data_IF_211217486902
#
_entry.id   IF_211217486902
#
_cell.length_a   1.000
_cell.length_b   1.000
_cell.length_c   1.000
_cell.angle_alpha   90.00
_cell.angle_beta   90.00
_cell.angle_gamma   90.00
#
_symmetry.space_group_name_H-M   'P 1'
#
loop_
_entity.id
_entity.type
_entity.pdbx_description
1 polymer ?
#
# COMPACT_ATOMS: atom_id res chain seq x y z
N UNK A 1 -10.94 -19.98 -4.60
CA UNK A 1 -11.63 -19.27 -5.14
C UNK A 1 -11.47 -17.70 -5.37
N UNK A 2 -10.86 -17.30 -6.40
CA UNK A 2 -10.05 -16.08 -5.62
C UNK A 2 -10.92 -15.23 -5.14
N UNK A 3 -11.05 -14.49 -4.65
CA UNK A 3 -12.32 -13.46 -4.23
C UNK A 3 -11.91 -12.11 -4.97
N UNK A 4 -12.91 -11.86 -5.79
CA UNK A 4 -12.75 -10.76 -6.87
C UNK A 4 -13.34 -9.40 -5.58
N UNK A 5 -12.33 -8.48 -5.14
CA UNK A 5 -12.75 -7.40 -4.32
C UNK A 5 -13.15 -6.35 -6.27
N UNK A 6 -14.17 -5.72 -5.46
CA UNK A 6 -14.78 -4.92 -6.58
C UNK A 6 -14.74 -3.52 -6.14
N UNK A 7 -14.03 -2.92 -6.64
CA UNK A 7 -13.79 -1.09 -6.10
C UNK A 7 -14.46 -0.26 -6.77
N UNK A 8 -15.64 1.00 -6.37
CA UNK A 8 -16.02 2.01 -6.48
C UNK A 8 -15.12 2.61 -7.59
N UNK A 9 -15.61 3.71 -8.29
CA UNK A 9 -14.34 5.04 -8.54
C UNK A 9 -13.69 5.84 -7.54
N UNK A 10 -14.50 5.94 -6.33
CA UNK A 10 -14.30 6.68 -4.97
C UNK A 10 -12.81 5.86 -4.45
N UNK A 11 -13.28 4.26 -4.74
CA UNK A 11 -11.82 4.05 -4.25
C UNK A 11 -10.79 4.27 -5.07
N UNK A 12 -10.40 4.27 -6.60
CA UNK A 12 -9.70 4.44 -6.69
C UNK A 12 -9.40 5.71 -6.74
N UNK A 13 -9.87 6.81 -6.41
CA UNK A 13 -9.70 8.13 -6.60
C UNK A 13 -8.90 7.83 -5.05
N UNK A 14 -9.45 7.50 -4.19
CA UNK A 14 -8.81 7.85 -2.74
C UNK A 14 -7.42 7.25 -2.60
N UNK A 15 -6.93 5.81 -3.14
CA UNK A 15 -5.47 4.83 -3.80
C UNK A 15 -4.54 5.29 -4.54
N UNK A 16 -5.51 5.86 -5.68
CA UNK A 16 -4.58 6.61 -6.14
C UNK A 16 -4.36 8.21 -6.56
N UNK A 17 -4.95 8.69 -6.18
CA UNK A 17 -4.69 10.57 -5.64
C UNK A 17 -5.47 10.91 -6.95
N UNK A 18 -6.33 9.86 -7.95
CA UNK A 18 -6.79 10.85 -8.92
C UNK A 18 -7.47 11.02 -9.10
N UNK A 19 -8.64 12.33 -9.60
CA UNK A 19 -9.90 12.69 -8.83
C UNK A 19 -10.58 11.93 -10.00
N UNK A 20 -12.22 11.17 -9.71
CA UNK A 20 -12.78 10.44 -10.09
C UNK A 20 -13.38 11.10 -11.45
N UNK A 21 -13.57 12.33 -11.68
CA UNK A 21 -13.78 12.65 -13.06
C UNK A 21 -12.42 12.91 -13.74
N UNK A 22 -11.13 12.33 -13.52
CA UNK A 22 -10.14 12.63 -14.37
C UNK A 22 -9.88 11.16 -14.86
N UNK A 23 -10.48 9.91 -13.79
CA UNK A 23 -10.55 8.52 -14.19
C UNK A 23 -11.52 8.31 -15.31
N UNK A 24 -12.56 9.05 -14.78
CA UNK A 24 -13.59 9.02 -16.45
C UNK A 24 -13.58 9.46 -17.63
N UNK A 25 -12.44 10.36 -17.49
CA UNK A 25 -12.52 11.05 -18.66
C UNK A 25 -10.66 9.70 -19.41
N UNK A 26 -10.17 9.41 -18.16
CA UNK A 26 -9.18 8.31 -18.81
C UNK A 26 -10.28 7.02 -19.63
N UNK A 27 -10.76 6.82 -19.21
CA UNK A 27 -12.43 5.29 -19.57
C UNK A 27 -12.15 5.81 -20.65
N UNK A 28 -12.53 7.15 -21.38
CA UNK A 28 -13.39 7.26 -22.20
C UNK A 28 -12.41 7.31 -23.34
N UNK A 29 -11.24 8.07 -23.02
CA UNK A 29 -9.82 8.34 -23.88
C UNK A 29 -8.82 7.12 -24.36
N UNK A 30 -8.56 6.19 -23.16
CA UNK A 30 -7.93 5.00 -23.18
C UNK A 30 -8.55 3.64 -22.75
N UNK A 31 -8.06 2.50 -23.68
CA UNK A 31 -8.20 1.33 -22.97
C UNK A 31 -7.90 0.56 -21.87
N UNK A 32 -6.88 0.72 -21.14
CA UNK A 32 -5.94 0.66 -20.13
C UNK A 32 -7.24 0.44 -18.75
N UNK A 33 -8.58 1.37 -19.19
CA UNK A 33 -9.43 0.87 -17.64
C UNK A 33 -10.52 0.60 -18.62
N UNK A 34 -11.51 -0.51 -17.75
CA UNK A 34 -12.72 -1.47 -18.38
C UNK A 34 -13.42 -1.52 -17.68
N UNK A 35 -13.86 -0.39 -16.84
CA UNK A 35 -15.43 -0.35 -16.10
C UNK A 35 -16.30 -1.68 -16.14
N UNK A 36 -16.58 -2.45 -15.57
CA UNK A 36 -17.25 -2.92 -15.59
C UNK A 36 -18.87 -2.73 -14.81
N UNK A 37 -19.76 -3.26 -15.64
CA UNK A 37 -21.44 -2.65 -14.47
C UNK A 37 -22.36 -3.58 -13.61
N UNK A 38 -22.41 -3.32 -12.51
CA UNK A 38 -23.41 -3.84 -12.34
C UNK A 38 -24.71 -4.03 -12.84
N UNK A 39 -25.93 -5.09 -12.35
CA UNK A 39 -27.48 -4.96 -12.85
C UNK A 39 -28.36 -3.52 -12.34
N UNK A 40 -27.52 -2.97 -11.45
CA UNK A 40 -28.04 -1.14 -11.50
C UNK A 40 -27.30 -0.10 -12.14
N UNK A 41 -26.64 -0.70 -13.38
CA UNK A 41 -25.71 0.31 -13.90
C UNK A 41 -24.64 1.01 -13.01
N UNK A 42 -23.95 0.80 -11.86
CA UNK A 42 -23.17 1.43 -11.42
C UNK A 42 -21.91 0.39 -11.63
N UNK A 43 -20.70 1.70 -12.18
CA UNK A 43 -19.21 1.09 -12.62
C UNK A 43 -18.67 0.36 -11.38
N UNK A 44 -18.22 -0.98 -11.56
CA UNK A 44 -17.05 -0.99 -10.56
C UNK A 44 -15.71 -1.88 -11.04
N UNK A 45 -14.60 -2.02 -10.38
CA UNK A 45 -13.74 -1.92 -10.96
C UNK A 45 -12.94 -3.72 -10.07
N UNK A 46 -11.98 -4.28 -11.32
CA UNK A 46 -11.50 -5.05 -10.30
C UNK A 46 -10.08 -4.99 -9.96
N UNK A 47 -9.56 -6.35 -9.40
CA UNK A 47 -7.63 -6.05 -8.49
C UNK A 47 -6.57 -5.36 -9.65
N UNK A 48 -7.44 -5.83 -10.94
CA UNK A 48 -6.64 -5.67 -11.82
C UNK A 48 -6.49 -4.36 -12.48
N UNK A 49 -7.44 -4.22 -12.38
CA UNK A 49 -8.13 -2.58 -12.66
C UNK A 49 -7.49 -1.12 -11.48
N UNK A 50 -7.40 -2.13 -10.20
CA UNK A 50 -6.70 -1.19 -9.24
C UNK A 50 -5.41 -1.04 -9.35
N UNK A 51 -4.47 -2.28 -9.96
CA UNK A 51 -3.12 -2.48 -10.09
C UNK A 51 -3.01 -1.47 -11.07
N UNK A 52 -3.50 -1.64 -12.22
CA UNK A 52 -3.79 -0.80 -13.55
C UNK A 52 -3.46 0.57 -13.25
N UNK A 53 -4.39 1.32 -12.70
CA UNK A 53 -4.57 2.65 -12.26
C UNK A 53 -3.41 2.96 -11.46
N UNK A 54 -3.08 2.48 -10.13
CA UNK A 54 -2.17 2.62 -9.22
C UNK A 54 -0.20 3.08 -10.13
N UNK A 55 -0.45 2.17 -11.09
CA UNK A 55 0.94 1.93 -11.96
C UNK A 55 1.14 3.14 -12.76
N UNK A 56 -0.35 3.25 -13.64
CA UNK A 56 -0.39 4.66 -14.39
C UNK A 56 -0.35 6.23 -13.30
N UNK A 57 -0.87 6.07 -12.35
CA UNK A 57 -0.83 7.07 -11.49
C UNK A 57 0.47 7.38 -11.11
N UNK A 58 1.40 6.53 -10.54
CA UNK A 58 2.72 6.55 -10.12
C UNK A 58 3.27 7.19 -11.38
N UNK A 59 3.25 6.63 -12.89
CA UNK A 59 4.01 7.18 -14.16
C UNK A 59 3.34 8.78 -14.40
N UNK A 60 2.26 9.22 -13.73
CA UNK A 60 1.74 10.37 -14.59
C UNK A 60 2.64 11.14 -13.57
N UNK A 61 2.27 10.82 -12.30
CA UNK A 61 2.51 11.91 -11.00
C UNK A 61 4.10 12.30 -11.36
N UNK A 62 4.61 11.27 -11.75
CA UNK A 62 6.08 11.56 -12.06
C UNK A 62 6.75 11.99 -13.76
N UNK A 63 5.71 12.50 -14.43
CA UNK A 63 6.12 13.13 -15.74
C UNK A 63 5.90 12.34 -16.94
N UNK A 64 5.18 11.18 -16.72
CA UNK A 64 5.31 10.56 -18.02
C UNK A 64 3.66 10.71 -18.68
N UNK A 65 3.44 11.30 -19.87
CA UNK A 65 2.23 11.20 -20.08
C UNK A 65 1.68 10.34 -20.38
N UNK A 66 0.05 10.49 -20.20
CA UNK A 66 -1.11 8.89 -20.12
C UNK A 66 -0.81 8.81 -21.29
N UNK A 67 -0.75 9.36 -22.52
CA UNK A 67 -0.92 9.33 -23.87
C UNK A 67 0.06 8.10 -24.12
N UNK A 68 1.71 8.13 -23.65
CA UNK A 68 2.59 7.75 -23.86
C UNK A 68 2.05 5.98 -23.24
N UNK A 69 1.80 6.28 -21.54
CA UNK A 69 1.54 5.01 -20.57
C UNK A 69 0.57 4.41 -21.90
N UNK A 70 -0.59 4.83 -22.16
CA UNK A 70 -1.71 3.99 -22.98
C UNK A 70 -1.14 2.96 -23.90
N UNK A 71 0.01 2.95 -24.71
CA UNK A 71 0.87 2.47 -25.47
C UNK A 71 1.57 2.05 -25.17
N UNK A 72 1.91 1.27 -23.85
CA UNK A 72 3.00 0.63 -23.32
C UNK A 72 2.29 -0.99 -22.68
N UNK A 73 2.79 -1.78 -23.10
CA UNK A 73 2.47 -3.50 -22.68
C UNK A 73 2.96 -3.28 -21.10
N UNK A 74 1.91 -3.78 -20.02
CA UNK A 74 2.09 -4.29 -18.75
C UNK A 74 3.46 -4.29 -18.30
N UNK A 75 4.63 -5.19 -19.34
CA UNK A 75 6.06 -5.00 -19.12
C UNK A 75 7.04 -4.04 -19.19
N UNK A 76 6.12 -3.33 -20.13
CA UNK A 76 7.15 -1.55 -20.53
C UNK A 76 7.05 -0.92 -19.30
N UNK A 77 5.39 -0.42 -18.56
CA UNK A 77 5.30 -0.04 -17.53
C UNK A 77 5.79 -0.48 -16.57
N UNK A 78 6.24 -2.19 -16.08
CA UNK A 78 6.91 -2.03 -14.89
C UNK A 78 8.62 -1.70 -15.27
N UNK A 79 8.88 -1.94 -16.64
CA UNK A 79 10.33 -1.44 -16.77
C UNK A 79 10.45 0.12 -16.25
N UNK A 80 9.23 1.16 -16.97
CA UNK A 80 9.38 2.15 -16.44
C UNK A 80 9.19 2.97 -15.50
N UNK A 81 9.00 2.10 -14.04
CA UNK A 81 8.56 2.21 -13.33
C UNK A 81 9.78 1.91 -11.99
N UNK A 82 10.64 1.12 -12.63
CA UNK A 82 11.68 0.36 -12.11
C UNK A 82 12.72 1.38 -11.82
N UNK A 83 13.09 2.14 -13.78
CA UNK A 83 14.16 3.26 -14.10
C UNK A 83 13.08 4.85 -13.66
N UNK A 84 12.37 4.95 -12.44
CA UNK A 84 12.27 5.90 -11.66
C UNK A 84 13.40 6.32 -10.61
N UNK A 85 14.05 6.83 -10.80
CA UNK A 85 15.50 7.52 -9.73
C UNK A 85 15.17 7.83 -8.51
N UNK A 86 13.70 8.83 -8.74
CA UNK A 86 13.30 9.29 -7.53
C UNK A 86 13.18 8.88 -6.17
N UNK A 87 13.47 9.27 -5.19
CA UNK A 87 13.33 8.46 -4.03
C UNK A 87 11.93 8.38 -3.92
N UNK A 88 11.03 9.05 -4.01
CA UNK A 88 9.59 9.11 -3.47
C UNK A 88 9.09 8.72 -4.10
N UNK A 89 9.33 8.06 -5.36
CA UNK A 89 8.56 7.51 -6.50
C UNK A 89 8.89 5.98 -5.95
N UNK A 90 9.85 5.61 -5.75
CA UNK A 90 10.19 4.31 -5.66
C UNK A 90 9.23 3.85 -3.91
N UNK A 91 9.46 5.02 -3.05
CA UNK A 91 8.63 4.60 -1.65
C UNK A 91 7.20 4.28 -1.66
N UNK A 92 6.58 5.23 -3.05
CA UNK A 92 5.06 5.29 -3.16
C UNK A 92 5.16 3.81 -4.14
N UNK A 93 6.00 3.83 -4.94
CA UNK A 93 5.57 2.14 -5.65
C UNK A 93 6.19 0.95 -4.50
N UNK A 94 6.50 1.19 -3.54
CA UNK A 94 6.49 -0.31 -2.08
C UNK A 94 5.34 -0.35 -1.92
N UNK A 95 4.73 1.13 -1.46
CA UNK A 95 3.45 0.82 -0.83
C UNK A 95 2.70 0.34 -1.80
N UNK A 96 2.46 0.64 -3.20
CA UNK A 96 1.82 0.29 -4.02
C UNK A 96 1.77 -1.23 -4.00
N UNK A 97 3.07 -1.66 -3.98
CA UNK A 97 3.88 -3.21 -4.18
C UNK A 97 2.35 -3.95 -3.00
N UNK A 98 3.30 -3.28 -1.88
CA UNK A 98 2.41 -3.87 -0.21
C UNK A 98 0.78 -3.81 -0.71
N UNK A 99 0.73 -3.18 -1.32
CA UNK A 99 -0.85 -3.28 -1.59
C UNK A 99 -1.60 -3.98 -2.36
N UNK A 100 -0.90 -4.40 -3.58
CA UNK A 100 -1.02 -5.25 -4.75
C UNK A 100 -0.75 -6.69 -3.92
N UNK A 101 -0.18 -7.25 -3.42
CA UNK A 101 0.67 -8.23 -2.49
C UNK A 101 -0.81 -8.77 -1.35
N UNK A 102 -1.30 -7.84 -0.62
CA UNK A 102 -2.45 -7.79 0.21
C UNK A 102 -3.51 -8.43 -0.92
N UNK A 103 -4.20 -7.31 -1.91
CA UNK A 103 -5.12 -7.92 -2.68
C UNK A 103 -5.20 -9.08 -3.18
N UNK A 104 -4.04 -9.62 -3.63
CA UNK A 104 -3.83 -10.64 -4.47
C UNK A 104 -3.16 -12.57 -3.06
N UNK A 105 -3.36 -11.82 -1.86
CA UNK A 105 -2.89 -12.75 -0.75
C UNK A 105 -1.54 -13.27 -0.76
N UNK A 106 -1.04 -12.73 -2.26
CA UNK A 106 0.65 -13.14 -2.08
C UNK A 106 1.46 -12.49 -0.66
N UNK A 107 0.70 -13.45 0.13
CA UNK A 107 1.82 -12.93 1.71
C UNK A 107 3.36 -13.35 1.78
N UNK A 108 4.01 -14.38 0.72
CA UNK A 108 5.04 -14.29 0.73
C UNK A 108 6.05 -13.26 0.10
N UNK A 109 5.39 -12.41 -1.07
CA UNK A 109 6.04 -11.46 -1.47
C UNK A 109 5.95 -9.97 -0.63
N UNK A 110 4.80 -10.24 0.29
CA UNK A 110 4.45 -9.03 0.83
C UNK A 110 5.60 -9.25 2.32
N UNK A 111 5.71 -10.05 2.72
CA UNK A 111 7.04 -10.71 3.59
C UNK A 111 8.11 -10.17 3.00
N UNK A 112 8.20 -10.89 2.12
CA UNK A 112 10.05 -10.64 1.43
C UNK A 112 10.27 -8.98 1.03
N UNK A 113 9.26 -8.26 0.71
CA UNK A 113 9.53 -6.74 0.25
C UNK A 113 9.30 -6.21 1.82
N UNK A 114 8.87 -6.49 2.72
CA UNK A 114 9.07 -5.17 4.24
C UNK A 114 10.86 -5.68 4.28
N UNK A 115 10.81 -7.31 4.51
CA UNK A 115 12.57 -7.80 5.07
C UNK A 115 13.29 -6.75 4.24
N UNK A 116 13.13 -6.84 3.03
CA UNK A 116 14.73 -6.52 2.15
C UNK A 116 14.29 -4.70 2.57
N UNK A 117 13.18 -4.28 2.78
CA UNK A 117 12.81 -2.96 3.21
C UNK A 117 14.01 -2.36 4.44
N UNK A 118 13.57 -3.60 5.47
CA UNK A 118 14.20 -3.25 6.91
C UNK A 118 15.61 -3.69 6.66
N UNK A 119 15.86 -4.36 5.88
CA UNK A 119 17.47 -4.68 5.93
C UNK A 119 18.07 -3.23 5.13
N UNK A 120 17.49 -2.57 4.75
CA UNK A 120 18.26 -1.70 3.46
C UNK A 120 18.09 -0.48 4.13
N UNK A 121 16.74 -0.14 4.89
CA UNK A 121 16.96 1.10 5.76
C UNK A 121 16.98 1.42 7.40
N UNK A 122 16.86 -0.16 7.72
CA UNK A 122 16.16 0.07 9.30
C UNK A 122 14.61 -0.21 9.79
N UNK A 123 14.28 -1.01 10.41
CA UNK A 123 12.63 -0.86 10.76
C UNK A 123 12.07 -0.01 11.53
N UNK A 124 12.68 1.29 11.92
CA UNK A 124 12.16 2.88 12.28
C UNK A 124 11.85 3.58 11.14
N UNK A 125 12.81 3.73 9.91
CA UNK A 125 12.61 4.51 8.40
C UNK A 125 11.88 3.45 8.21
N UNK A 126 11.42 2.39 7.93
CA UNK A 126 10.43 1.75 7.41
C UNK A 126 9.37 1.69 7.70
N UNK A 127 9.00 1.84 8.83
CA UNK A 127 7.53 2.03 9.56
C UNK A 127 6.59 3.12 8.98
N UNK A 128 8.11 4.65 9.19
CA UNK A 128 7.35 5.81 8.55
C UNK A 128 6.93 6.18 7.18
N UNK A 129 8.17 5.41 6.32
CA UNK A 129 7.99 5.81 5.21
C UNK A 129 6.92 4.37 4.20
N UNK A 130 6.91 3.60 4.43
CA UNK A 130 6.34 2.61 4.19
C UNK A 130 5.01 1.76 4.96
N UNK A 131 5.34 1.81 6.21
CA UNK A 131 3.91 0.78 7.09
C UNK A 131 3.19 2.08 6.76
N UNK A 132 3.54 2.79 7.66
CA UNK A 132 2.20 4.12 7.70
C UNK A 132 1.93 4.59 6.66
N UNK A 133 2.28 4.49 5.28
CA UNK A 133 1.29 4.67 3.85
C UNK A 133 0.67 4.06 3.67
N UNK A 134 0.82 2.58 3.91
CA UNK A 134 0.09 1.55 3.62
C UNK A 134 -1.10 1.60 4.36
N UNK A 135 -0.64 1.49 5.95
CA UNK A 135 -2.04 1.42 6.29
C UNK A 135 -2.92 2.30 6.60
N UNK A 136 -2.61 3.90 6.24
CA UNK A 136 -3.41 4.79 5.43
C UNK A 136 -4.23 4.30 4.18
N UNK A 137 -3.62 3.67 3.35
CA UNK A 137 -4.44 3.29 2.12
C UNK A 137 -5.30 1.81 2.81
N UNK A 138 -5.25 1.11 3.55
CA UNK A 138 -5.66 0.40 3.64
C UNK A 138 -7.10 1.25 4.96
N UNK A 139 -6.88 1.75 5.94
CA UNK A 139 -7.60 2.16 6.69
C UNK A 139 -8.92 3.18 5.52
N UNK A 140 -8.30 3.56 4.53
CA UNK A 140 -9.35 3.93 3.66
C UNK A 140 -10.36 3.08 2.48
N UNK A 141 -9.98 1.94 2.75
CA UNK A 141 -10.44 0.81 1.99
C UNK A 141 -11.79 0.38 3.04
N UNK A 142 -11.10 0.06 4.14
CA UNK A 142 -11.91 -0.21 5.31
C UNK A 142 -13.28 0.65 5.37
N UNK A 143 -12.89 2.05 5.31
CA UNK A 143 -14.42 2.74 5.72
C UNK A 143 -15.78 2.18 4.35
N UNK A 144 -14.72 1.67 2.96
CA UNK A 144 -15.48 1.96 1.93
C UNK A 144 -15.94 0.53 1.90
N UNK A 145 -15.83 -0.63 3.06
CA UNK A 145 -16.29 -1.65 3.42
C UNK A 145 -15.70 -2.88 1.78
N UNK A 146 -14.40 -2.30 1.50
CA UNK A 146 -14.25 -3.51 0.04
C UNK A 146 -12.88 -4.28 0.58
N UNK A 147 -12.56 -3.88 1.31
CA UNK A 147 -11.28 -4.74 2.22
C UNK A 147 -11.91 -6.15 2.74
N UNK A 148 -12.16 -7.33 2.35
CA UNK A 148 -11.84 -8.40 3.41
C UNK A 148 -11.43 -8.61 4.74
N UNK A 149 -12.23 -8.39 5.98
CA UNK A 149 -11.23 -8.15 7.44
C UNK A 149 -10.05 -8.96 7.40
N UNK A 150 -10.31 -10.10 6.59
CA UNK A 150 -9.27 -11.43 7.21
C UNK A 150 -7.71 -11.01 6.13
N UNK A 151 -7.83 -10.63 5.18
CA UNK A 151 -6.53 -9.84 4.20
C UNK A 151 -6.03 -8.74 5.13
N UNK A 152 -6.72 -7.53 5.95
CA UNK A 152 -6.00 -6.33 7.23
C UNK A 152 -5.58 -7.45 8.16
N UNK A 153 -6.33 -8.14 9.10
CA UNK A 153 -6.11 -9.00 9.89
C UNK A 153 -4.59 -10.07 9.62
N UNK A 154 -4.14 -10.34 8.34
CA UNK A 154 -2.86 -11.47 7.54
C UNK A 154 -1.91 -10.04 8.09
N UNK A 155 -2.15 -8.82 6.97
CA UNK A 155 -0.92 -8.16 6.79
C UNK A 155 -0.37 -7.47 8.19
N UNK A 156 -1.52 -6.85 8.76
CA UNK A 156 -1.23 -6.51 9.81
C UNK A 156 -0.88 -7.07 10.90
N UNK A 157 -0.80 -8.45 11.17
CA UNK A 157 -0.19 -9.15 12.03
C UNK A 157 0.98 -10.08 11.38
N UNK A 158 1.22 -9.63 10.55
CA UNK A 158 2.83 -10.13 9.77
C UNK A 158 3.63 -8.70 10.01
N UNK A 159 2.98 -7.10 10.24
CA UNK A 159 3.77 -6.16 10.27
C UNK A 159 4.03 -6.09 11.71
N UNK A 160 3.07 -6.21 12.89
CA UNK A 160 3.33 -6.28 13.89
C UNK A 160 4.05 -7.45 14.26
N UNK A 161 4.45 -8.62 14.24
CA UNK A 161 5.24 -9.64 14.13
C UNK A 161 6.59 -9.12 14.20
N UNK A 162 6.95 -8.07 12.94
CA UNK A 162 7.91 -7.82 12.20
C UNK A 162 8.73 -6.44 13.38
N UNK A 163 7.67 -6.15 14.07
CA UNK A 163 7.70 -4.59 14.93
C UNK A 163 7.93 -5.46 16.21
N UNK A 164 7.41 -6.53 16.40
CA UNK A 164 7.71 -7.12 18.00
C UNK A 164 9.37 -7.71 17.86
N UNK A 165 9.71 -8.28 17.07
CA UNK A 165 10.94 -8.93 16.81
C UNK A 165 11.99 -7.63 16.52
N UNK A 166 11.82 -6.68 16.26
CA UNK A 166 13.05 -5.50 16.52
C UNK A 166 12.91 -4.91 17.91
N UNK A 167 11.53 -5.03 18.24
CA UNK A 167 11.57 -3.98 19.63
C UNK A 167 12.48 -5.19 20.79
N UNK A 168 12.54 -6.92 20.95
CA UNK A 168 13.32 -7.78 21.89
C UNK A 168 14.32 -7.53 20.93
N UNK A 169 15.15 -7.20 19.61
CA UNK A 169 16.23 -6.91 19.08
C UNK A 169 16.96 -5.73 19.79
N UNK A 170 16.23 -4.72 19.96
CA UNK A 170 16.63 -3.51 20.43
C UNK A 170 17.94 -3.23 21.57
N UNK A 171 18.51 -2.78 21.67
CA UNK A 171 19.65 -2.88 22.96
C UNK A 171 18.89 -2.46 24.48
N UNK A 172 18.71 -3.36 25.00
CA UNK A 172 18.81 -2.78 26.25
C UNK A 172 19.58 -1.36 27.38
N UNK A 173 18.79 0.39 27.28
CA UNK A 173 19.93 0.96 27.56
C UNK A 173 19.88 0.53 28.89
N UNK A 174 21.53 0.73 29.24
CA UNK A 174 22.50 0.05 30.47
C UNK A 174 22.18 1.33 31.72
N UNK A 175 21.55 2.67 31.25
CA UNK A 175 21.45 3.66 32.04
C UNK A 175 20.21 3.37 32.55
N UNK A 176 20.26 3.50 34.14
CA UNK A 176 19.35 3.43 34.86
C UNK A 176 18.06 4.46 34.38
N UNK A 177 16.99 4.27 34.21
CA UNK A 177 15.76 4.79 33.76
C UNK A 177 14.65 4.29 34.18
N UNK A 178 14.08 5.43 34.47
CA UNK A 178 12.32 5.00 35.25
C UNK A 178 11.52 3.92 34.19
N UNK A 179 11.08 3.09 35.08
CA UNK A 179 10.54 1.69 34.01
C UNK A 179 9.11 3.13 33.24
N UNK A 180 9.21 3.15 31.93
CA UNK A 180 7.72 3.80 30.87
C UNK A 180 6.82 2.77 31.11
N UNK A 181 5.60 2.64 31.93
CA UNK A 181 4.55 1.92 31.59
C UNK A 181 3.68 3.09 30.62
N UNK A 182 3.41 2.39 29.10
CA UNK A 182 2.78 2.79 28.19
C UNK A 182 1.29 2.13 27.78
N UNK A 183 0.49 2.60 28.69
CA UNK A 183 -0.89 2.08 28.62
C UNK A 183 -1.46 2.49 27.11
N UNK A 184 -1.58 1.28 26.13
CA UNK A 184 -2.93 2.02 25.15
C UNK A 184 -4.19 1.18 25.38
N UNK A 185 -5.21 1.45 25.28
CA UNK A 185 -6.60 0.84 26.12
C UNK A 185 -6.96 -0.39 25.19
N UNK A 186 -6.73 0.02 23.73
CA UNK A 186 -7.17 -0.87 22.83
C UNK A 186 -5.30 -1.40 22.17
N UNK A 187 -5.27 -2.92 22.22
CA UNK A 187 -3.92 -3.27 21.72
C UNK A 187 -3.81 -2.83 20.56
N UNK A 188 -3.37 -1.74 19.70
CA UNK A 188 -3.78 -1.83 18.12
C UNK A 188 -1.85 -1.76 17.98
N UNK A 189 -1.87 -1.71 16.27
CA UNK A 189 -0.14 -1.48 15.64
C UNK A 189 0.25 -0.11 15.93
N UNK A 190 -0.56 0.65 16.06
CA UNK A 190 0.26 2.20 16.30
C UNK A 190 0.62 1.85 18.29
N UNK A 191 0.20 1.12 19.05
CA UNK A 191 1.07 1.37 20.02
C UNK A 191 2.73 0.27 20.38
N UNK A 192 2.54 -0.38 19.58
CA UNK A 192 3.92 -1.04 18.90
C UNK A 192 4.65 -0.47 18.41
N UNK A 193 4.28 0.49 17.30
CA UNK A 193 4.73 1.27 16.52
C UNK A 193 5.05 2.41 17.74
N UNK A 194 4.73 2.68 18.93
CA UNK A 194 4.95 3.98 19.88
C UNK A 194 6.38 3.93 20.39
N UNK A 195 6.33 2.09 21.10
CA UNK A 195 6.87 1.40 21.76
C UNK A 195 8.66 1.16 20.81
N UNK A 196 8.73 0.88 19.76
CA UNK A 196 9.46 0.83 19.03
C UNK A 196 10.61 2.27 18.92
N UNK A 197 9.51 3.00 18.51
CA UNK A 197 9.79 4.71 18.81
C UNK A 197 10.66 5.45 20.30
N UNK A 198 10.08 4.61 21.53
CA UNK A 198 10.77 5.37 22.27
C UNK A 198 12.16 4.51 22.57
N UNK A 199 12.17 3.32 22.11
CA UNK A 199 12.82 2.03 22.49
C UNK A 199 14.42 2.44 21.54
N UNK A 200 14.41 3.13 20.57
CA UNK A 200 15.42 3.33 19.42
C UNK A 200 15.86 4.34 19.33
#
# INVERSE_FOLDING_TARGET
>A
MATNNLFTIKDLENLSGIKAHTIRIWEQRYNFLKPSRTNTNIRYYTNDELKTILNVSLLNKYGVKISQINKLSEAEVQKKIINLNQTEAQEEQQVNELLKYMLTFNLENFELLLDKTIKAKGIQKTVTTLVFPFLEKIGILWLTNHIIPAQEHLVTNIIRQKIIMAIEKAPLSKKKKTPLFYFCPKANIMSLVYCLFILC
#
